data_IF_228164086762
#
_entry.id   IF_228164086762
#
_cell.length_a   1.000
_cell.length_b   1.000
_cell.length_c   1.000
_cell.angle_alpha   90.00
_cell.angle_beta   90.00
_cell.angle_gamma   90.00
#
_symmetry.space_group_name_H-M   'P 1'
#
loop_
_entity.id
_entity.type
_entity.pdbx_description
1 polymer ?
#
# COMPACT_ATOMS: atom_id res chain seq x y z
N UNK A 1 3.83 -8.61 9.57
CA UNK A 1 4.27 -9.01 8.93
C UNK A 1 4.42 -8.25 7.48
N UNK A 2 5.19 -7.41 7.24
CA UNK A 2 5.02 -6.26 5.87
C UNK A 2 5.22 -6.82 4.33
N UNK A 3 4.40 -6.46 3.40
CA UNK A 3 3.90 -6.59 2.82
C UNK A 3 4.81 -6.60 1.39
N UNK A 4 5.92 -5.26 1.56
CA UNK A 4 6.63 -4.86 0.69
C UNK A 4 7.47 -3.92 1.60
N UNK A 5 9.14 -3.89 1.85
CA UNK A 5 9.93 -3.47 2.50
C UNK A 5 10.71 -2.25 1.65
N UNK A 6 11.17 -1.52 2.36
CA UNK A 6 12.11 -0.40 2.11
C UNK A 6 12.68 -0.54 0.79
N UNK A 7 13.62 -1.61 0.69
CA UNK A 7 14.41 -2.17 -0.39
C UNK A 7 13.36 -2.88 -1.11
N UNK A 8 12.07 -3.38 -1.05
CA UNK A 8 11.69 -4.15 -2.09
C UNK A 8 11.16 -3.11 -3.13
N UNK A 9 10.80 -1.53 -2.27
CA UNK A 9 10.05 -0.76 -3.22
C UNK A 9 10.89 -0.08 -4.36
N UNK A 10 12.55 0.08 -3.28
CA UNK A 10 13.49 0.39 -4.39
C UNK A 10 13.93 -0.45 -5.55
N UNK A 11 13.48 -1.36 -5.55
CA UNK A 11 14.09 -2.56 -6.66
C UNK A 11 13.02 -2.13 -7.89
N UNK A 12 11.66 -1.24 -7.60
CA UNK A 12 9.87 -1.73 -8.39
C UNK A 12 11.22 -0.13 -9.58
N UNK A 13 10.31 -0.82 -10.97
CA UNK A 13 10.29 -0.13 -11.99
C UNK A 13 9.32 1.05 -11.49
N UNK A 14 9.45 2.33 -12.43
CA UNK A 14 8.00 3.22 -12.26
C UNK A 14 7.14 2.24 -12.75
N UNK A 15 6.64 1.72 -13.33
CA UNK A 15 5.07 0.97 -13.62
C UNK A 15 4.95 0.21 -12.67
N UNK A 16 6.12 -1.04 -12.60
CA UNK A 16 5.77 -1.71 -11.62
C UNK A 16 5.25 -0.62 -10.40
N UNK A 17 5.78 0.23 -9.74
CA UNK A 17 5.31 1.14 -8.48
C UNK A 17 4.16 1.35 -8.42
N UNK A 18 3.61 1.89 -9.70
CA UNK A 18 2.17 2.51 -10.04
C UNK A 18 1.18 1.39 -10.05
N UNK A 19 1.57 0.28 -10.29
CA UNK A 19 0.72 -0.93 -10.37
C UNK A 19 0.32 -1.59 -8.76
N UNK A 20 1.37 -1.29 -8.36
CA UNK A 20 1.23 -1.63 -7.08
C UNK A 20 0.67 -0.72 -5.71
N UNK A 21 0.82 0.30 -6.18
CA UNK A 21 0.16 1.32 -5.35
C UNK A 21 -1.38 1.45 -5.85
N UNK A 22 -1.78 1.33 -7.14
CA UNK A 22 -2.97 1.02 -7.55
C UNK A 22 -3.53 -0.27 -6.28
N UNK A 23 -3.04 -1.97 -6.52
CA UNK A 23 -3.60 -2.47 -6.17
C UNK A 23 -3.66 -2.20 -4.52
N UNK A 24 -2.89 -2.07 -4.10
CA UNK A 24 -2.87 -1.69 -2.74
C UNK A 24 -4.16 -1.02 -1.84
N UNK A 25 -4.00 0.56 -3.24
CA UNK A 25 -5.12 1.22 -2.83
C UNK A 25 -6.49 0.67 -2.97
N UNK A 26 -6.70 -0.35 -3.75
CA UNK A 26 -8.32 -0.82 -3.97
C UNK A 26 -8.52 -1.71 -2.91
N UNK A 27 -7.15 -2.81 -2.49
CA UNK A 27 -7.43 -3.07 -1.56
C UNK A 27 -8.18 -2.66 -0.02
N UNK A 28 -7.31 -1.61 0.24
CA UNK A 28 -7.91 -0.61 1.24
C UNK A 28 -9.01 -0.39 1.41
N UNK A 29 -9.33 0.20 0.52
CA UNK A 29 -11.10 0.12 0.07
C UNK A 29 -12.13 -0.67 0.08
N UNK A 30 -11.36 -1.58 -0.33
CA UNK A 30 -12.42 -2.56 0.13
C UNK A 30 -12.41 -3.36 1.07
N UNK A 31 -11.41 -3.14 2.24
CA UNK A 31 -11.30 -3.41 4.00
C UNK A 31 -12.28 -1.87 4.33
N UNK A 32 -11.96 -0.84 3.83
CA UNK A 32 -13.14 0.19 4.78
C UNK A 32 -14.68 0.47 4.45
N UNK A 33 -14.74 -0.38 3.32
CA UNK A 33 -15.99 -0.96 2.58
C UNK A 33 -16.58 -1.84 3.49
N UNK A 34 -16.08 -3.13 3.94
CA UNK A 34 -16.69 -3.95 4.68
C UNK A 34 -16.68 -3.12 6.21
N UNK A 35 -15.93 -2.58 6.56
CA UNK A 35 -15.82 -1.47 7.70
C UNK A 35 -17.57 -0.89 7.78
N UNK A 36 -17.61 -0.14 6.91
CA UNK A 36 -18.47 0.80 6.80
C UNK A 36 -19.90 0.47 6.61
N UNK A 37 -20.00 -1.00 6.21
CA UNK A 37 -20.94 -1.87 5.91
C UNK A 37 -21.37 -3.06 7.22
N UNK A 38 -20.47 -2.76 8.08
CA UNK A 38 -21.06 -2.75 9.48
C UNK A 38 -20.43 -4.56 9.72
N UNK A 39 -19.40 -4.80 9.14
CA UNK A 39 -18.77 -6.09 8.84
C UNK A 39 -17.23 -5.45 10.24
N UNK A 40 -17.28 -6.61 10.80
CA UNK A 40 -15.37 -6.70 11.30
C UNK A 40 -14.17 -7.03 10.25
N UNK A 41 -13.09 -6.09 10.10
CA UNK A 41 -12.17 -6.55 9.49
C UNK A 41 -11.14 -7.80 9.93
N UNK A 42 -11.19 -8.87 9.28
CA UNK A 42 -10.80 -10.12 9.55
C UNK A 42 -9.41 -9.89 10.39
N UNK A 43 -8.75 -9.05 9.87
CA UNK A 43 -6.97 -9.23 10.28
C UNK A 43 -6.67 -7.63 9.85
N UNK A 44 -7.01 -6.75 11.49
CA UNK A 44 -7.33 -5.05 11.75
C UNK A 44 -5.88 -5.12 11.29
N UNK A 45 -4.82 -5.78 11.56
CA UNK A 45 -2.94 -5.77 11.54
C UNK A 45 -2.71 -4.98 9.91
N UNK A 46 -3.48 -6.29 8.94
CA UNK A 46 -3.40 -6.15 7.27
C UNK A 46 -3.58 -5.05 7.19
N UNK A 47 -4.54 -4.11 7.60
CA UNK A 47 -4.81 -2.73 7.35
C UNK A 47 -3.59 -1.76 7.37
N UNK A 48 -2.91 -2.20 8.60
CA UNK A 48 -2.08 -1.05 8.93
C UNK A 48 -0.93 -1.24 8.24
N UNK A 49 -0.51 -2.37 7.86
CA UNK A 49 0.37 -2.84 6.69
C UNK A 49 0.44 -2.48 5.40
N UNK A 50 -1.18 -2.65 5.29
CA UNK A 50 -1.35 -2.02 3.93
C UNK A 50 -1.35 -0.11 4.01
N UNK A 51 -1.22 0.48 4.80
CA UNK A 51 -1.16 1.93 4.93
C UNK A 51 0.95 2.16 4.75
N UNK A 52 1.33 1.34 5.69
CA UNK A 52 2.50 1.80 5.90
C UNK A 52 3.25 1.24 4.86
N UNK A 53 3.09 -0.11 3.56
CA UNK A 53 3.50 0.25 2.59
C UNK A 53 3.09 0.94 1.31
N UNK A 54 1.74 1.55 1.15
CA UNK A 54 0.97 2.19 0.49
C UNK A 54 2.48 3.68 1.00
N UNK A 55 2.75 4.47 1.96
CA UNK A 55 3.56 5.23 2.35
C UNK A 55 4.60 5.05 1.72
N UNK A 56 5.57 3.84 2.18
CA UNK A 56 6.71 3.22 1.34
C UNK A 56 6.87 3.58 0.06
N UNK A 57 6.02 3.61 -0.73
CA UNK A 57 5.73 3.35 -1.55
C UNK A 57 5.45 5.13 -2.99
N UNK A 58 4.87 5.52 -1.53
CA UNK A 58 4.28 7.16 -2.46
C UNK A 58 5.96 7.72 -1.82
N UNK A 59 6.71 7.34 -0.67
CA UNK A 59 7.82 8.24 -0.58
C UNK A 59 8.64 7.94 -1.42
N UNK A 60 8.83 6.64 -2.24
CA UNK A 60 9.89 6.67 -2.99
C UNK A 60 9.12 7.15 -4.92
N UNK A 61 8.35 7.21 -4.30
CA UNK A 61 7.91 8.05 -5.91
C UNK A 61 8.21 9.55 -5.78
N UNK A 62 7.99 9.91 -4.91
CA UNK A 62 8.12 11.47 -4.72
C UNK A 62 9.98 11.48 -4.31
N UNK A 63 10.61 10.45 -4.10
CA UNK A 63 11.94 11.02 -3.79
C UNK A 63 12.50 10.81 -5.62
N UNK A 64 12.03 10.01 -6.61
CA UNK A 64 12.18 9.66 -8.01
C UNK A 64 12.34 10.89 -8.46
N UNK A 65 10.68 11.43 -8.24
CA UNK A 65 10.49 13.34 -9.20
C UNK A 65 11.51 13.91 -8.64
N UNK A 66 12.18 14.12 -7.33
CA UNK A 66 12.72 15.53 -6.77
C UNK A 66 14.59 15.01 -7.20
N UNK A 67 14.92 14.04 -8.11
CA UNK A 67 15.64 14.17 -8.78
C UNK A 67 16.51 14.71 -9.93
#
# INVERSE_FOLDING_TARGET
>A
MAILRARDVQQLSDVELQEQMEKLRMELVQHYGKVSAGGATENPGHIGELRRTIARLITEQNRRRMV
#
